data_IF_557466532481
#
_entry.id   IF_557466532481
#
_cell.length_a   1.000
_cell.length_b   1.000
_cell.length_c   1.000
_cell.angle_alpha   90.00
_cell.angle_beta   90.00
_cell.angle_gamma   90.00
#
_symmetry.space_group_name_H-M   'P 1'
#
loop_
_entity.id
_entity.type
_entity.pdbx_description
1 polymer ?
#
# COMPACT_ATOMS: atom_id res chain seq x y z
N UNK A 1 2.80 74.44 -8.26
CA UNK A 1 2.95 72.94 -7.82
C UNK A 1 1.88 72.15 -8.04
N UNK A 2 2.70 70.84 -8.64
CA UNK A 2 2.49 70.10 -8.87
C UNK A 2 1.01 69.92 -10.68
N UNK A 3 1.53 69.17 -11.44
CA UNK A 3 2.01 67.72 -10.87
C UNK A 3 1.65 66.74 -11.96
N UNK A 4 1.83 66.55 -13.07
CA UNK A 4 1.72 65.34 -14.15
C UNK A 4 0.91 64.05 -13.40
N UNK A 5 0.14 63.17 -14.34
CA UNK A 5 0.05 62.31 -15.08
C UNK A 5 -0.67 61.50 -15.89
N UNK A 6 -0.52 61.49 -16.86
CA UNK A 6 -1.17 60.33 -18.24
C UNK A 6 -0.30 59.23 -18.02
N UNK A 7 -0.90 58.25 -17.50
CA UNK A 7 -0.44 57.27 -18.00
C UNK A 7 -0.31 56.44 -19.29
N UNK A 8 0.41 56.34 -20.25
CA UNK A 8 1.10 55.64 -20.81
C UNK A 8 1.28 54.40 -21.26
N UNK A 9 0.35 53.63 -21.82
CA UNK A 9 0.27 52.22 -21.95
C UNK A 9 1.38 51.70 -22.81
N UNK A 10 2.37 51.36 -22.13
CA UNK A 10 3.74 50.48 -23.02
C UNK A 10 3.25 48.95 -23.35
N UNK A 11 3.43 48.36 -23.98
CA UNK A 11 3.37 47.08 -25.25
C UNK A 11 4.27 46.38 -24.27
N UNK A 12 4.48 45.46 -23.55
CA UNK A 12 5.50 44.37 -23.28
C UNK A 12 5.41 43.02 -24.33
N UNK A 13 6.35 43.22 -25.43
CA UNK A 13 6.63 41.93 -25.85
C UNK A 13 7.70 41.42 -24.96
N UNK A 14 7.48 40.21 -24.54
CA UNK A 14 8.80 39.47 -24.23
C UNK A 14 8.24 37.88 -24.38
N UNK A 15 8.73 37.27 -25.12
CA UNK A 15 9.05 35.89 -25.45
C UNK A 15 9.88 35.04 -24.27
N UNK A 16 9.65 34.48 -23.91
CA UNK A 16 10.23 33.38 -23.29
C UNK A 16 9.82 31.78 -23.48
N UNK A 17 10.33 31.40 -24.48
CA UNK A 17 10.08 30.20 -24.91
C UNK A 17 10.64 28.71 -23.24
N UNK A 18 8.96 28.41 -23.03
CA UNK A 18 9.81 27.38 -22.09
C UNK A 18 10.31 26.07 -23.29
N UNK A 19 11.27 25.72 -22.84
CA UNK A 19 11.87 24.49 -23.70
C UNK A 19 11.13 23.31 -23.21
N UNK A 20 10.68 22.10 -24.37
CA UNK A 20 10.39 21.08 -23.72
C UNK A 20 11.57 20.68 -23.35
N UNK A 21 11.64 20.00 -22.04
CA UNK A 21 12.93 19.39 -21.13
C UNK A 21 12.56 17.95 -21.01
N UNK A 22 12.55 17.16 -22.30
CA UNK A 22 12.54 15.55 -22.28
C UNK A 22 13.59 14.90 -21.85
N UNK A 23 14.12 15.03 -20.93
CA UNK A 23 15.28 13.82 -20.24
C UNK A 23 15.07 13.94 -18.71
N UNK A 24 14.04 13.40 -18.09
CA UNK A 24 13.87 12.84 -16.91
C UNK A 24 14.72 11.23 -17.27
N UNK A 25 16.18 11.40 -16.93
CA UNK A 25 17.14 9.89 -17.10
C UNK A 25 16.55 8.82 -16.98
N UNK A 26 17.11 8.17 -17.54
CA UNK A 26 17.66 6.70 -17.71
C UNK A 26 17.69 6.29 -16.11
N UNK A 27 16.29 5.79 -15.31
CA UNK A 27 17.08 5.14 -14.08
C UNK A 27 16.49 3.63 -14.42
N UNK A 28 17.20 3.11 -14.74
CA UNK A 28 17.17 1.41 -14.42
C UNK A 28 16.19 0.81 -13.03
N UNK A 29 15.38 1.44 -12.75
CA UNK A 29 14.73 0.73 -12.39
C UNK A 29 13.74 -0.94 -12.79
N UNK A 30 14.82 -1.81 -13.09
CA UNK A 30 13.90 -2.34 -13.83
C UNK A 30 13.68 -3.81 -13.35
N UNK A 31 13.79 -3.91 -11.76
CA UNK A 31 13.64 -4.95 -10.77
C UNK A 31 12.21 -5.31 -10.53
N UNK A 32 11.11 -4.63 -10.53
CA UNK A 32 10.32 -4.04 -9.32
C UNK A 32 8.85 -3.89 -10.51
N UNK A 33 9.05 -4.23 -11.61
CA UNK A 33 8.05 -3.75 -12.71
C UNK A 33 7.87 -5.21 -13.46
N UNK A 34 8.74 -5.95 -13.62
CA UNK A 34 8.62 -7.62 -14.56
C UNK A 34 8.03 -8.25 -13.13
N UNK A 35 7.82 -8.21 -12.19
CA UNK A 35 6.80 -9.47 -11.04
C UNK A 35 5.55 -8.57 -11.45
N UNK A 36 5.21 -7.46 -11.42
CA UNK A 36 3.61 -6.98 -11.63
C UNK A 36 3.13 -7.07 -13.02
N UNK A 37 4.16 -7.44 -13.98
CA UNK A 37 3.84 -7.21 -15.19
C UNK A 37 3.32 -8.79 -15.96
N UNK A 38 4.31 -9.95 -14.69
CA UNK A 38 4.26 -11.10 -15.04
C UNK A 38 3.01 -11.71 -14.26
N UNK A 39 2.77 -11.60 -13.03
CA UNK A 39 2.17 -11.53 -12.08
C UNK A 39 0.15 -11.22 -12.91
N UNK A 40 0.11 -9.85 -13.65
CA UNK A 40 -0.87 -9.72 -13.91
C UNK A 40 -1.35 -10.32 -15.12
N UNK A 41 -0.55 -10.83 -15.82
CA UNK A 41 -1.49 -11.12 -17.63
C UNK A 41 -2.38 -12.48 -17.43
N UNK A 42 -2.01 -13.58 -16.20
CA UNK A 42 -2.75 -14.42 -16.06
C UNK A 42 -3.72 -14.49 -14.83
N UNK A 43 -4.06 -13.23 -14.48
CA UNK A 43 -5.06 -13.04 -13.44
C UNK A 43 -6.44 -13.14 -13.69
N UNK A 44 -7.40 -13.34 -13.37
CA UNK A 44 -8.87 -13.54 -13.37
C UNK A 44 -9.20 -12.42 -13.76
N UNK A 45 -10.22 -11.98 -14.83
CA UNK A 45 -10.76 -10.74 -14.95
C UNK A 45 -11.55 -10.19 -14.23
N UNK A 46 -12.31 -10.78 -12.74
CA UNK A 46 -13.00 -10.20 -12.09
C UNK A 46 -11.92 -9.11 -10.79
N UNK A 47 -11.14 -10.44 -10.52
CA UNK A 47 -9.78 -10.15 -9.83
C UNK A 47 -9.05 -8.83 -10.21
N UNK A 48 -8.84 -9.01 -11.70
CA UNK A 48 -8.74 -7.40 -12.55
C UNK A 48 -9.40 -6.13 -11.98
N UNK A 49 -10.77 -6.80 -12.14
CA UNK A 49 -11.68 -5.31 -12.38
C UNK A 49 -12.16 -5.11 -10.51
N UNK A 50 -11.44 -5.74 -9.56
CA UNK A 50 -11.74 -5.23 -8.62
C UNK A 50 -10.52 -4.85 -7.81
N UNK A 51 -9.02 -5.13 -8.27
CA UNK A 51 -8.14 -3.99 -8.57
C UNK A 51 -8.46 -2.56 -8.94
N UNK A 52 -8.69 -2.77 -9.93
CA UNK A 52 -9.09 -1.46 -10.98
C UNK A 52 -9.95 -0.30 -10.38
N UNK A 53 -11.26 -1.25 -9.65
CA UNK A 53 -11.97 -0.20 -9.04
C UNK A 53 -11.80 0.60 -7.74
N UNK A 54 -10.50 -0.45 -6.77
CA UNK A 54 -9.69 0.02 -5.85
C UNK A 54 -9.20 1.27 -5.95
N UNK A 55 -8.21 0.82 -6.97
CA UNK A 55 -6.83 1.94 -7.70
C UNK A 55 -7.75 3.20 -7.62
N UNK A 56 -9.02 3.37 -8.62
CA UNK A 56 -9.46 4.64 -8.67
C UNK A 56 -10.03 5.24 -7.37
N UNK A 57 -10.82 4.21 -6.50
CA UNK A 57 -11.49 4.60 -5.14
C UNK A 57 -10.20 5.18 -4.64
N UNK A 58 -9.32 4.93 -4.54
CA UNK A 58 -8.34 5.66 -3.85
C UNK A 58 -7.22 6.35 -4.58
N UNK A 59 -6.80 6.41 -5.90
CA UNK A 59 -6.81 7.45 -6.54
C UNK A 59 -5.24 6.85 -6.82
N UNK A 60 -4.52 5.37 -6.65
CA UNK A 60 -3.65 4.85 -7.24
C UNK A 60 -3.16 4.34 -8.23
N UNK A 61 -2.08 4.61 -8.37
CA UNK A 61 -1.21 3.62 -10.19
C UNK A 61 -2.02 2.26 -9.83
N UNK A 62 -1.77 1.39 -10.95
CA UNK A 62 -1.95 -0.41 -10.92
C UNK A 62 -0.92 -0.71 -10.48
N UNK A 63 -0.07 -0.41 -10.77
CA UNK A 63 1.39 -0.72 -10.06
C UNK A 63 0.95 -0.70 -8.67
N UNK A 64 0.87 0.36 -8.04
CA UNK A 64 1.12 1.13 -6.60
C UNK A 64 0.23 0.03 -6.06
N UNK A 65 -1.18 -0.33 -6.44
CA UNK A 65 -2.11 -0.85 -5.66
C UNK A 65 -2.08 -2.39 -5.82
N UNK A 66 -1.23 -3.01 -7.08
CA UNK A 66 -1.04 -4.12 -7.03
C UNK A 66 0.13 -4.70 -5.69
N UNK A 67 0.96 -3.96 -5.72
CA UNK A 67 1.97 -3.67 -4.88
C UNK A 67 1.22 -3.55 -3.27
N UNK A 68 0.77 -2.79 -2.62
CA UNK A 68 -0.15 -2.69 -1.46
C UNK A 68 -0.78 -4.60 -1.11
N UNK A 69 -1.81 -4.65 -2.43
CA UNK A 69 -1.92 -5.38 -2.11
C UNK A 69 -1.29 -7.41 -1.50
N UNK A 70 -0.55 -6.98 -2.63
CA UNK A 70 0.34 -8.19 -2.00
C UNK A 70 1.14 -7.96 -0.92
N UNK A 71 1.62 -6.69 -0.78
CA UNK A 71 2.34 -6.73 0.75
C UNK A 71 1.10 -6.60 1.97
N UNK A 72 -0.02 -6.82 1.99
CA UNK A 72 -1.43 -6.71 2.64
C UNK A 72 -1.67 -8.31 2.73
N UNK A 73 -2.09 -9.15 1.60
CA UNK A 73 -1.56 -10.30 1.14
C UNK A 73 -1.00 -11.05 2.13
N UNK A 74 0.26 -10.61 2.05
CA UNK A 74 1.34 -11.74 2.69
C UNK A 74 1.50 -11.34 3.90
N UNK A 75 1.62 -10.33 4.76
CA UNK A 75 1.40 -10.05 6.07
C UNK A 75 -0.02 -10.81 6.40
N UNK A 76 -1.34 -11.03 6.04
CA UNK A 76 -2.34 -11.61 6.28
C UNK A 76 -1.80 -13.06 6.00
N UNK A 77 -1.72 -13.68 5.79
CA UNK A 77 -1.24 -15.13 5.03
C UNK A 77 -0.17 -15.69 5.85
N UNK A 78 0.66 -14.67 6.71
CA UNK A 78 1.77 -14.67 7.63
C UNK A 78 1.33 -14.63 9.40
N UNK A 79 0.52 -14.05 9.30
CA UNK A 79 -0.33 -14.05 10.21
C UNK A 79 -1.25 -15.10 10.90
N UNK A 80 -2.00 -15.36 9.91
CA UNK A 80 -2.67 -16.97 9.58
C UNK A 80 -1.99 -18.06 9.91
N UNK A 81 -0.16 -17.99 9.90
CA UNK A 81 0.38 -19.00 9.51
C UNK A 81 1.17 -19.20 11.34
N UNK A 82 1.25 -17.54 11.64
CA UNK A 82 1.55 -17.50 13.03
C UNK A 82 0.89 -17.98 14.13
N UNK A 83 -0.62 -18.00 13.99
CA UNK A 83 -1.88 -17.85 14.61
C UNK A 83 -2.31 -19.78 14.74
N UNK A 84 -1.80 -20.64 14.70
CA UNK A 84 -1.92 -21.76 14.17
C UNK A 84 -2.93 -22.61 15.04
N UNK A 85 -3.47 -21.34 16.71
CA UNK A 85 -4.68 -21.41 17.29
C UNK A 85 -5.03 -19.51 17.47
N UNK A 86 -6.27 -19.32 16.76
CA UNK A 86 -7.10 -18.04 17.77
C UNK A 86 -7.15 -17.69 18.52
N UNK A 87 -6.67 -16.73 19.20
CA UNK A 87 -7.05 -15.88 20.37
C UNK A 87 -7.54 -16.36 21.84
N UNK A 88 -8.94 -16.89 21.04
CA UNK A 88 -9.89 -17.67 21.72
C UNK A 88 -9.42 -18.62 22.39
N UNK A 89 -8.68 -19.83 21.33
CA UNK A 89 -8.21 -21.12 21.74
C UNK A 89 -6.91 -21.11 22.59
N UNK A 90 -6.29 -19.88 22.31
CA UNK A 90 -5.34 -19.78 23.49
C UNK A 90 -5.43 -19.25 24.47
N UNK A 91 -6.14 -18.45 24.76
CA UNK A 91 -6.96 -18.11 26.53
C UNK A 91 -7.57 -19.32 26.71
N UNK A 92 -8.50 -20.63 26.40
CA UNK A 92 -8.53 -21.45 26.53
C UNK A 92 -7.90 -22.72 27.18
N UNK A 93 -6.62 -22.48 26.07
CA UNK A 93 -5.56 -23.71 26.46
C UNK A 93 -4.68 -23.13 27.59
N UNK A 94 -4.87 -21.80 28.07
CA UNK A 94 -3.69 -20.82 29.03
C UNK A 94 -4.84 -21.45 30.37
N UNK A 95 -6.02 -20.82 30.08
CA UNK A 95 -7.13 -21.12 31.25
C UNK A 95 -6.76 -23.19 31.56
N UNK A 96 -6.91 -23.65 31.08
CA UNK A 96 -6.81 -24.69 31.23
C UNK A 96 -5.45 -25.11 31.73
N UNK A 97 -3.88 -24.31 31.42
CA UNK A 97 -2.81 -24.84 31.84
C UNK A 97 -3.30 -24.47 33.57
N UNK A 98 -3.73 -23.24 33.63
CA UNK A 98 -3.88 -22.92 34.91
C UNK A 98 -4.57 -23.35 35.75
N UNK A 99 -5.67 -23.63 35.76
CA UNK A 99 -6.37 -25.05 35.96
C UNK A 99 -5.61 -25.72 36.52
N UNK A 100 -4.79 -26.57 35.66
CA UNK A 100 -3.70 -27.80 35.85
C UNK A 100 -2.60 -27.47 36.95
N UNK A 101 -2.61 -26.28 37.25
CA UNK A 101 -1.04 -25.81 37.46
C UNK A 101 -1.50 -25.43 39.06
N UNK A 102 -2.55 -25.11 39.21
CA UNK A 102 -3.16 -24.66 40.97
C UNK A 102 -3.66 -25.67 41.55
N UNK A 103 -3.73 -27.43 41.01
CA UNK A 103 -3.82 -28.34 41.45
C UNK A 103 -2.93 -28.37 42.62
N UNK A 104 -2.92 -28.71 43.89
CA UNK A 104 -1.43 -29.21 44.70
C UNK A 104 -0.75 -30.59 44.34
N UNK A 105 0.51 -30.54 44.16
CA UNK A 105 1.34 -31.52 43.34
C UNK A 105 1.01 -33.06 44.59
N UNK A 106 0.39 -34.22 43.81
CA UNK A 106 -0.19 -35.19 44.46
C UNK A 106 -1.72 -34.81 44.46
N UNK A 107 -1.99 -34.39 44.11
CA UNK A 107 -3.91 -34.73 43.79
C UNK A 107 -4.43 -36.13 42.88
N UNK A 108 -3.90 -36.32 43.75
CA UNK A 108 -4.70 -38.16 43.04
C UNK A 108 -6.06 -37.91 42.78
N UNK A 109 -6.36 -38.37 41.77
CA UNK A 109 -7.79 -38.05 40.94
C UNK A 109 -9.03 -39.42 41.57
N UNK A 110 -9.59 -39.11 42.99
CA UNK A 110 -9.86 -40.29 43.32
C UNK A 110 -11.25 -40.71 42.57
#
# INVERSE_FOLDING_TARGET
>A
MSGTSQLHAAPVETGHGLADDPKRGDRLDGGCDEMADLILRDVDPLLLERIRRLAVARGWTREHTCMVLLEQGLFAGEHEMSHGFGNIEVDALSEAIHALQALPAGAEFG
#
